data_IF_483716281865
#
_entry.id   IF_483716281865
#
_cell.length_a   1.000
_cell.length_b   1.000
_cell.length_c   1.000
_cell.angle_alpha   90.00
_cell.angle_beta   90.00
_cell.angle_gamma   90.00
#
_symmetry.space_group_name_H-M   'P 1'
#
loop_
_entity.id
_entity.type
_entity.pdbx_description
1 polymer ?
#
# COMPACT_ATOMS: atom_id res chain seq x y z
N UNK A 1 -23.44 5.39 1.87
CA UNK A 1 -21.86 5.59 0.93
C UNK A 1 -21.91 4.54 0.38
N UNK A 2 -21.43 4.55 -0.91
CA UNK A 2 -20.36 3.76 -2.01
C UNK A 2 -19.59 3.49 -2.36
N UNK A 3 -18.55 2.94 -2.39
CA UNK A 3 -17.29 3.28 -2.85
C UNK A 3 -16.77 2.09 -3.78
N UNK A 4 -16.98 2.58 -5.50
CA UNK A 4 -16.20 1.22 -6.15
C UNK A 4 -14.92 1.47 -6.17
N UNK A 5 -14.40 0.65 -7.16
CA UNK A 5 -12.81 0.66 -7.64
C UNK A 5 -12.62 0.84 -9.12
N UNK A 6 -12.44 1.50 -10.00
CA UNK A 6 -12.07 1.17 -11.50
C UNK A 6 -10.59 1.20 -11.94
N UNK A 7 -10.40 0.87 -12.97
CA UNK A 7 -9.06 1.01 -13.70
C UNK A 7 -9.32 2.33 -14.32
N UNK A 8 -7.87 3.10 -13.97
CA UNK A 8 -7.51 4.78 -14.33
C UNK A 8 -7.49 4.16 -15.88
N UNK A 9 -7.35 3.44 -16.70
CA UNK A 9 -6.97 3.21 -17.88
C UNK A 9 -8.69 3.54 -18.31
N UNK A 10 -9.52 2.81 -17.71
CA UNK A 10 -10.87 3.55 -18.27
C UNK A 10 -11.25 4.36 -18.87
N UNK A 11 -11.95 4.77 -20.22
CA UNK A 11 -12.65 5.70 -20.50
C UNK A 11 -13.84 6.63 -19.88
N UNK A 12 -13.67 7.69 -19.62
CA UNK A 12 -14.65 8.34 -18.81
C UNK A 12 -16.33 7.77 -19.16
N UNK A 13 -16.58 8.12 -20.29
CA UNK A 13 -18.01 7.47 -21.23
C UNK A 13 -18.40 6.12 -20.17
N UNK A 14 -17.75 5.06 -20.12
CA UNK A 14 -17.64 3.67 -19.67
C UNK A 14 -18.08 3.84 -17.62
N UNK A 15 -17.16 5.00 -17.90
CA UNK A 15 -17.48 4.76 -16.12
C UNK A 15 -18.18 5.54 -15.61
N UNK A 16 -19.21 6.49 -16.69
CA UNK A 16 -20.16 6.93 -16.02
C UNK A 16 -21.71 6.10 -16.53
N UNK A 17 -21.06 5.27 -18.07
CA UNK A 17 -22.39 4.42 -18.19
C UNK A 17 -22.21 3.01 -17.33
N UNK A 18 -21.31 2.59 -16.01
CA UNK A 18 -21.25 2.00 -15.07
C UNK A 18 -21.67 1.93 -14.03
N UNK A 19 -21.54 3.38 -13.53
CA UNK A 19 -21.75 3.79 -12.43
C UNK A 19 -22.44 5.46 -12.39
N UNK A 20 -23.52 5.38 -13.05
CA UNK A 20 -24.67 6.55 -13.31
C UNK A 20 -24.91 7.45 -11.95
N UNK A 21 -24.43 8.76 -11.73
CA UNK A 21 -24.27 9.53 -10.80
C UNK A 21 -23.04 9.52 -10.08
N UNK A 22 -22.50 8.43 -9.93
CA UNK A 22 -20.98 8.51 -9.26
C UNK A 22 -19.98 9.43 -9.53
N UNK A 23 -19.33 10.08 -8.24
CA UNK A 23 -18.09 10.92 -8.18
C UNK A 23 -17.00 9.92 -8.83
N UNK A 24 -16.07 10.27 -10.12
CA UNK A 24 -15.22 9.68 -10.04
C UNK A 24 -13.80 10.32 -9.83
N UNK A 25 -12.86 9.62 -8.89
CA UNK A 25 -11.92 10.31 -8.53
C UNK A 25 -10.26 9.71 -8.31
N UNK A 26 -9.47 10.14 -9.07
CA UNK A 26 -8.37 9.72 -9.10
C UNK A 26 -7.73 9.80 -7.93
N UNK A 27 -6.88 8.89 -7.73
CA UNK A 27 -6.21 8.66 -5.93
C UNK A 27 -4.72 8.34 -6.62
N UNK A 28 -4.30 7.90 -8.02
CA UNK A 28 -2.92 7.26 -8.20
C UNK A 28 -1.73 8.67 -7.89
N UNK A 29 -0.65 8.26 -8.53
CA UNK A 29 0.54 9.56 -8.20
C UNK A 29 0.70 10.52 -9.01
N UNK A 30 -0.60 10.47 -10.17
CA UNK A 30 -0.74 11.56 -10.90
C UNK A 30 -1.86 12.12 -10.78
N UNK A 31 -2.57 11.95 -9.61
CA UNK A 31 -3.96 12.64 -9.66
C UNK A 31 -3.79 13.70 -9.01
N UNK A 32 -5.26 15.23 -9.35
CA UNK A 32 -5.32 16.01 -8.81
C UNK A 32 -4.98 16.61 -7.54
N UNK A 33 -4.50 17.57 -7.02
CA UNK A 33 -5.10 18.00 -5.09
C UNK A 33 -5.99 17.84 -5.43
N UNK A 34 -6.84 17.65 -3.96
CA UNK A 34 -6.14 16.97 -2.92
C UNK A 34 -5.46 15.26 -3.06
N UNK A 35 -6.32 14.65 -4.16
CA UNK A 35 -6.47 13.52 -4.03
C UNK A 35 -4.95 12.41 -3.91
N UNK A 36 -3.80 13.06 -5.04
CA UNK A 36 -2.61 12.56 -4.65
C UNK A 36 -1.92 12.36 -3.63
N UNK A 37 -2.30 13.06 -2.84
CA UNK A 37 -1.98 12.76 -1.12
C UNK A 37 -2.34 10.84 -1.06
N UNK A 38 -3.56 10.95 -1.60
CA UNK A 38 -3.67 9.12 -1.34
C UNK A 38 -2.80 7.74 -1.56
N UNK A 39 -2.16 8.69 -2.92
CA UNK A 39 -0.80 7.61 -3.50
C UNK A 39 0.00 7.22 -2.37
N UNK A 40 0.08 5.73 -2.41
CA UNK A 40 1.56 5.21 -1.29
C UNK A 40 2.77 6.22 -1.98
N UNK A 41 2.91 6.71 -3.12
CA UNK A 41 4.26 7.62 -3.75
C UNK A 41 4.47 9.05 -3.20
N UNK A 42 3.08 9.04 -2.66
CA UNK A 42 3.45 10.80 -2.33
C UNK A 42 4.36 10.76 -0.78
N UNK A 43 5.40 11.87 -0.88
CA UNK A 43 6.11 12.12 0.33
C UNK A 43 5.71 12.61 1.50
N UNK A 44 4.86 11.85 2.07
CA UNK A 44 4.04 12.90 3.40
C UNK A 44 5.51 13.02 4.89
N UNK A 45 6.60 12.11 4.32
CA UNK A 45 7.49 12.29 5.43
C UNK A 45 7.13 11.43 7.03
N UNK A 46 7.98 11.04 7.63
CA UNK A 46 7.59 10.44 8.77
C UNK A 46 7.12 9.21 9.29
N UNK A 47 6.57 8.40 7.82
CA UNK A 47 5.92 7.35 8.10
C UNK A 47 6.90 5.85 8.98
N UNK A 48 6.80 5.58 9.49
CA UNK A 48 7.28 4.50 10.60
C UNK A 48 7.87 3.14 10.02
N UNK A 49 8.57 3.22 9.78
CA UNK A 49 8.91 1.81 8.93
C UNK A 49 9.43 0.79 10.14
N UNK A 50 8.23 -0.34 9.35
CA UNK A 50 7.79 -1.40 9.92
C UNK A 50 9.52 -2.03 10.53
N UNK A 51 9.52 -2.83 11.54
CA UNK A 51 10.68 -3.88 12.30
C UNK A 51 11.93 -2.70 12.80
N UNK A 52 11.97 -1.29 12.53
CA UNK A 52 12.98 -0.14 12.45
C UNK A 52 12.75 0.72 13.98
N UNK A 53 12.80 0.45 14.93
CA UNK A 53 13.39 1.41 15.72
C UNK A 53 13.71 2.76 15.48
N UNK A 54 13.13 4.18 15.21
CA UNK A 54 12.98 5.53 14.79
C UNK A 54 13.49 5.37 13.76
N UNK A 55 13.10 5.06 12.85
CA UNK A 55 13.72 4.89 11.63
C UNK A 55 12.23 5.23 11.07
N UNK A 56 12.16 6.10 9.63
CA UNK A 56 11.25 6.82 9.14
C UNK A 56 11.18 7.07 7.57
N UNK A 57 9.99 6.87 7.07
CA UNK A 57 10.05 7.14 5.13
C UNK A 57 9.21 7.96 4.71
N UNK A 58 9.76 8.80 3.81
CA UNK A 58 9.03 9.85 3.10
C UNK A 58 7.66 9.33 2.40
N UNK A 59 8.15 8.31 2.27
CA UNK A 59 6.46 7.47 1.20
C UNK A 59 6.49 5.74 1.55
N UNK A 60 5.17 5.39 1.44
CA UNK A 60 5.19 3.84 1.90
C UNK A 60 5.73 3.06 0.64
N UNK A 61 5.75 3.69 -0.47
CA UNK A 61 6.41 2.92 -1.68
C UNK A 61 7.77 3.10 -1.35
N UNK A 62 8.43 4.42 -0.69
CA UNK A 62 9.85 4.17 -0.33
C UNK A 62 10.33 3.05 0.65
N UNK A 63 9.14 2.46 1.32
CA UNK A 63 9.83 1.61 2.45
C UNK A 63 9.59 0.41 2.16
N UNK A 64 8.38 0.35 0.83
CA UNK A 64 8.35 -1.26 0.12
C UNK A 64 9.49 -1.43 -0.95
N UNK A 65 10.36 -0.34 -1.48
CA UNK A 65 11.43 -0.49 -2.39
C UNK A 65 12.77 -0.23 -1.07
N UNK A 66 12.98 -0.23 -0.33
CA UNK A 66 14.06 0.10 0.63
C UNK A 66 13.78 -1.33 1.19
N UNK A 67 13.17 -2.13 1.57
CA UNK A 67 12.80 -3.71 2.00
C UNK A 67 13.45 -4.58 1.33
N UNK A 68 12.81 -4.17 -0.03
CA UNK A 68 12.89 -5.21 -1.03
C UNK A 68 14.32 -6.11 -1.30
N UNK A 69 14.34 -7.10 -1.01
CA UNK A 69 15.54 -8.10 -1.42
C UNK A 69 15.42 -8.43 -2.42
N UNK A 70 16.74 -8.82 -3.29
CA UNK A 70 17.11 -9.29 -5.24
C UNK A 70 18.04 -9.92 -4.65
N UNK A 71 18.20 -11.16 -5.95
CA UNK A 71 19.59 -11.91 -5.59
C UNK A 71 20.69 -11.13 -5.87
N UNK A 72 20.67 -9.89 -6.50
CA UNK A 72 22.20 -9.54 -6.90
C UNK A 72 21.87 -8.20 -5.73
N UNK A 73 21.16 -7.65 -4.79
CA UNK A 73 21.29 -6.69 -3.84
C UNK A 73 20.53 -6.73 -2.84
N UNK A 74 20.80 -6.29 -1.47
CA UNK A 74 20.07 -6.33 -0.71
C UNK A 74 19.32 -5.05 -0.27
N UNK A 75 18.89 -4.89 1.02
CA UNK A 75 17.82 -3.80 1.38
C UNK A 75 19.08 -2.44 0.83
N UNK A 76 17.83 -1.66 0.93
CA UNK A 76 18.42 0.21 0.22
C UNK A 76 17.78 1.29 0.69
N UNK A 77 18.70 1.49 2.27
CA UNK A 77 18.29 2.41 3.10
C UNK A 77 18.24 4.25 2.51
N UNK A 78 18.65 4.05 1.43
CA UNK A 78 17.91 5.32 0.55
C UNK A 78 16.94 5.46 -0.22
N UNK A 79 16.11 4.59 -0.21
CA UNK A 79 14.60 4.81 -0.64
C UNK A 79 13.75 5.41 0.20
N UNK A 80 14.18 5.14 1.71
CA UNK A 80 13.35 6.02 2.48
C UNK A 80 13.34 7.39 2.70
N UNK A 81 14.30 7.73 1.92
CA UNK A 81 14.62 9.55 2.00
C UNK A 81 13.67 10.12 0.25
N UNK A 82 13.63 9.14 -0.62
CA UNK A 82 13.10 9.83 -2.11
C UNK A 82 11.38 10.03 -1.51
N UNK A 83 11.78 11.63 -2.39
CA UNK A 83 10.63 12.67 -2.26
C UNK A 83 10.05 12.55 -3.74
N UNK A 84 9.89 11.92 -4.72
CA UNK A 84 10.29 12.50 -5.56
C UNK A 84 10.01 10.73 -6.82
N UNK A 85 8.78 10.31 -7.58
CA UNK A 85 9.02 9.18 -8.07
C UNK A 85 10.10 8.60 -8.67
N UNK A 86 10.95 9.76 -9.30
CA UNK A 86 12.35 9.48 -10.02
C UNK A 86 13.13 9.03 -9.14
N UNK A 87 13.59 7.41 -9.62
CA UNK A 87 14.85 7.15 -8.79
C UNK A 87 14.18 6.23 -7.73
N UNK A 88 12.96 6.18 -7.20
CA UNK A 88 11.91 5.08 -6.13
C UNK A 88 12.29 3.55 -6.44
N UNK A 89 11.63 3.44 -7.18
CA UNK A 89 12.05 1.89 -8.02
C UNK A 89 12.77 1.31 -7.99
N UNK A 90 13.36 0.05 -7.63
CA UNK A 90 14.21 -0.55 -8.03
C UNK A 90 13.62 -2.10 -8.29
N UNK A 91 14.28 -2.65 -9.72
CA UNK A 91 13.45 -3.44 -10.71
C UNK A 91 14.17 -4.59 -11.00
N UNK A 92 13.68 -5.51 -11.31
CA UNK A 92 14.50 -6.97 -11.72
C UNK A 92 15.43 -6.94 -12.73
N UNK A 93 15.15 -6.10 -13.73
CA UNK A 93 16.21 -5.87 -14.65
C UNK A 93 17.77 -5.74 -14.38
N UNK A 94 17.51 -4.85 -13.36
CA UNK A 94 19.12 -4.21 -13.00
C UNK A 94 19.82 -5.18 -11.77
N UNK A 95 18.70 -5.51 -10.68
CA UNK A 95 18.80 -6.40 -9.10
C UNK A 95 18.74 -8.34 -9.44
N UNK A 96 18.07 -8.66 -10.37
CA UNK A 96 17.86 -9.92 -10.36
C UNK A 96 16.37 -10.02 -9.94
N UNK A 97 15.90 -11.59 -9.59
CA UNK A 97 14.88 -12.05 -9.59
C UNK A 97 14.62 -11.43 -7.76
N UNK A 98 13.35 -10.95 -7.35
CA UNK A 98 12.97 -10.60 -5.69
C UNK A 98 12.81 -11.71 -5.27
N UNK A 99 13.42 -11.66 -3.92
CA UNK A 99 13.40 -12.64 -3.37
C UNK A 99 12.47 -12.72 -1.49
N UNK A 100 11.98 -11.56 -1.80
CA UNK A 100 11.32 -11.03 -0.81
C UNK A 100 11.87 -9.72 -0.31
N UNK A 101 10.81 -9.35 1.12
CA UNK A 101 11.19 -8.21 1.93
C UNK A 101 11.82 -8.13 3.72
N UNK A 102 12.87 -8.06 3.64
CA UNK A 102 13.85 -8.10 5.00
C UNK A 102 12.65 -7.29 6.05
N UNK A 103 12.40 -8.05 7.24
CA UNK A 103 12.18 -7.92 8.49
C UNK A 103 12.83 -5.99 8.95
N UNK A 104 12.44 -5.26 8.40
CA UNK A 104 13.48 -4.35 9.00
C UNK A 104 14.43 -3.92 7.99
N UNK A 105 15.71 -2.69 8.44
CA UNK A 105 17.16 -2.90 8.13
C UNK A 105 17.82 -3.50 8.15
N UNK A 106 17.95 -3.95 9.43
CA UNK A 106 19.08 -4.89 10.03
C UNK A 106 18.32 -6.23 10.43
N UNK A 107 17.12 -6.85 10.33
CA UNK A 107 16.66 -7.79 10.79
C UNK A 107 17.67 -8.93 9.72
N UNK A 108 17.26 -10.38 10.12
CA UNK A 108 17.73 -11.54 9.55
C UNK A 108 16.76 -12.50 8.73
N UNK A 109 15.35 -11.85 9.13
CA UNK A 109 14.28 -12.59 8.10
C UNK A 109 13.76 -12.20 6.98
N UNK A 110 13.69 -13.00 5.85
CA UNK A 110 13.34 -12.42 4.52
C UNK A 110 11.19 -13.11 4.35
N UNK A 111 10.96 -11.90 4.60
CA UNK A 111 9.39 -12.17 3.86
C UNK A 111 8.71 -12.66 2.55
N UNK A 112 8.17 -13.45 2.59
CA UNK A 112 7.31 -13.94 1.41
C UNK A 112 6.63 -12.68 0.87
N UNK A 113 5.78 -12.67 -0.50
CA UNK A 113 5.60 -11.15 -0.94
C UNK A 113 4.07 -11.22 0.21
N UNK A 114 3.47 -12.01 -0.26
CA UNK A 114 2.18 -11.89 0.66
C UNK A 114 2.17 -11.49 2.36
N UNK A 115 3.54 -12.23 3.01
CA UNK A 115 3.62 -11.68 4.62
C UNK A 115 4.17 -10.43 4.41
N UNK A 116 4.92 -9.99 3.27
CA UNK A 116 5.20 -8.00 3.08
C UNK A 116 4.21 -7.32 2.90
N UNK A 117 3.50 -7.92 2.41
CA UNK A 117 2.18 -7.14 2.19
C UNK A 117 1.59 -6.71 3.60
N UNK A 118 1.03 -7.85 3.87
CA UNK A 118 0.96 -7.70 5.53
C UNK A 118 1.02 -7.18 6.50
N UNK A 119 2.54 -7.50 6.88
CA UNK A 119 3.22 -7.20 7.64
C UNK A 119 4.27 -5.44 7.63
N UNK A 120 4.02 -5.29 6.29
CA UNK A 120 5.18 -3.94 6.12
C UNK A 120 4.20 -3.15 5.10
N UNK A 121 3.29 -3.66 4.45
CA UNK A 121 2.71 -2.43 3.65
C UNK A 121 1.05 -1.90 3.48
N UNK A 122 0.54 -3.23 4.51
CA UNK A 122 -0.52 -2.40 5.28
C UNK A 122 -0.54 -1.49 6.26
N UNK A 123 0.18 -2.36 7.38
CA UNK A 123 0.58 -1.22 8.27
C UNK A 123 1.36 -0.03 8.56
N UNK A 124 2.11 0.04 7.10
CA UNK A 124 2.84 1.88 6.67
C UNK A 124 1.71 2.41 6.04
N UNK A 125 0.63 2.02 5.11
CA UNK A 125 -0.76 2.39 4.45
C UNK A 125 -1.48 2.92 5.52
N UNK A 126 -1.86 1.96 6.61
CA UNK A 126 -2.66 2.18 7.50
C UNK A 126 -2.46 3.54 8.16
N UNK A 127 -1.06 3.76 8.51
CA UNK A 127 -0.44 4.61 9.36
C UNK A 127 -0.71 6.35 8.91
N UNK A 128 -0.59 6.20 7.30
CA UNK A 128 -1.10 7.36 6.79
C UNK A 128 -1.98 7.37 6.64
N UNK A 129 -3.13 6.61 6.46
CA UNK A 129 -4.59 6.98 6.22
C UNK A 129 -4.75 7.39 8.04
N UNK A 130 -4.60 7.28 9.07
CA UNK A 130 -4.85 7.33 10.29
C UNK A 130 -3.61 8.91 10.54
N UNK A 131 -2.65 9.14 10.08
CA UNK A 131 -2.41 10.48 10.59
C UNK A 131 -1.78 11.36 9.22
N UNK A 132 -1.68 11.21 8.24
CA UNK A 132 -1.79 11.79 6.88
C UNK A 132 -2.24 12.33 6.12
N UNK A 133 -3.74 11.61 6.20
CA UNK A 133 -4.61 12.17 5.24
C UNK A 133 -5.98 11.97 6.27
N UNK A 134 -5.90 11.75 7.06
CA UNK A 134 -7.17 11.18 7.65
C UNK A 134 -8.49 12.94 7.37
N UNK A 135 -8.48 13.39 6.84
CA UNK A 135 -8.93 14.46 6.55
C UNK A 135 -9.64 14.08 5.32
N UNK A 136 -8.83 14.07 4.70
CA UNK A 136 -8.88 13.25 3.08
C UNK A 136 -9.48 11.96 3.09
N UNK A 137 -9.35 11.14 3.88
CA UNK A 137 -10.80 10.21 4.53
C UNK A 137 -12.26 10.57 4.89
N UNK A 138 -12.12 11.35 5.41
CA UNK A 138 -13.63 11.89 6.20
C UNK A 138 -13.94 12.61 5.00
N UNK A 139 -13.48 13.42 4.15
CA UNK A 139 -14.05 14.17 2.71
C UNK A 139 -14.64 13.10 2.01
N UNK A 140 -14.22 11.77 2.01
CA UNK A 140 -14.27 10.71 1.09
C UNK A 140 -15.81 10.38 1.97
N UNK A 141 -15.77 10.04 3.21
CA UNK A 141 -17.05 9.84 3.48
C UNK A 141 -18.31 10.54 3.65
N UNK A 142 -17.88 11.88 3.30
CA UNK A 142 -19.22 12.67 3.17
C UNK A 142 -19.69 12.57 1.39
N UNK A 143 -19.06 11.76 0.79
CA UNK A 143 -19.36 11.86 -0.37
C UNK A 143 -20.66 10.63 -0.20
N UNK A 144 -21.82 10.53 -1.22
CA UNK A 144 -22.87 9.28 -1.38
C UNK A 144 -22.03 8.37 -2.23
N UNK A 145 -21.90 8.68 -3.25
CA UNK A 145 -21.08 7.15 -4.46
C UNK A 145 -20.11 7.86 -5.34
N UNK A 146 -18.96 7.14 -5.29
CA UNK A 146 -17.54 6.93 -5.53
C UNK A 146 -16.80 6.38 -6.20
N UNK A 147 -16.45 6.17 -7.03
CA UNK A 147 -15.28 5.32 -7.96
C UNK A 147 -13.88 5.77 -7.38
N UNK A 148 -13.19 5.02 -7.02
CA UNK A 148 -12.18 5.85 -6.70
C UNK A 148 -10.71 4.87 -7.86
N UNK A 149 -9.55 5.71 -8.66
CA UNK A 149 -9.66 4.95 -9.83
C UNK A 149 -7.69 4.68 -9.31
N UNK A 150 -7.11 3.69 -9.82
CA UNK A 150 -6.08 3.00 -9.12
C UNK A 150 -5.37 2.39 -11.27
N UNK A 151 -4.31 2.46 -11.11
CA UNK A 151 -3.58 1.36 -12.39
C UNK A 151 -3.88 -0.41 -12.15
N UNK A 152 -4.19 -0.67 -11.12
CA UNK A 152 -4.56 -2.13 -10.35
C UNK A 152 -6.00 -1.76 -9.52
N UNK A 153 -6.82 -2.74 -9.51
CA UNK A 153 -8.11 -2.65 -8.64
C UNK A 153 -7.94 -4.58 -7.87
N UNK A 154 -6.68 -4.60 -7.32
CA UNK A 154 -6.65 -5.82 -6.80
C UNK A 154 -6.68 -5.51 -5.03
N UNK A 155 -8.10 -6.01 -4.56
CA UNK A 155 -8.62 -5.54 -2.96
C UNK A 155 -7.72 -7.11 -2.54
N UNK A 156 -7.59 -8.14 -3.06
CA UNK A 156 -6.93 -9.42 -1.82
C UNK A 156 -5.31 -9.39 -1.83
N UNK A 157 -5.18 -9.20 -0.77
CA UNK A 157 -3.84 -9.16 0.43
C UNK A 157 -3.17 -10.44 -0.16
N UNK A 158 -3.92 -11.96 -0.23
CA UNK A 158 -3.43 -12.61 -0.62
C UNK A 158 -3.10 -13.08 -2.28
N UNK A 159 -3.29 -12.49 -2.66
CA UNK A 159 -3.69 -12.73 -4.35
C UNK A 159 -2.37 -12.36 -4.82
N UNK A 160 -1.65 -12.79 -4.86
CA UNK A 160 -0.13 -12.31 -5.67
C UNK A 160 0.21 -11.96 -7.16
N UNK A 161 -0.69 -12.96 -7.45
CA UNK A 161 -0.83 -12.59 -9.44
C UNK A 161 -1.13 -11.02 -10.02
N UNK A 162 -1.18 -10.33 -8.86
CA UNK A 162 -1.38 -8.67 -9.37
C UNK A 162 -0.98 -8.29 -8.18
N UNK A 163 -0.76 -6.57 -8.71
CA UNK A 163 -0.64 -5.82 -7.67
C UNK A 163 -1.21 -5.18 -6.35
N UNK A 164 -1.34 -5.07 -5.00
CA UNK A 164 -2.41 -4.50 -4.16
C UNK A 164 -2.79 -3.30 -4.71
N UNK A 165 -4.12 -2.66 -4.58
CA UNK A 165 -4.74 -1.60 -4.74
C UNK A 165 -4.33 -0.80 -3.81
N UNK A 166 -3.85 -0.23 -3.70
CA UNK A 166 -4.22 1.45 -2.90
C UNK A 166 -5.40 1.72 -2.67
N UNK A 167 -6.16 2.29 -3.74
CA UNK A 167 -7.63 2.37 -3.73
C UNK A 167 -8.15 1.71 -3.31
N UNK A 168 -8.27 -0.11 -3.39
CA UNK A 168 -9.16 -0.67 -3.14
C UNK A 168 -9.43 -0.80 -1.55
N UNK A 169 -7.68 -0.61 -0.75
CA UNK A 169 -7.54 -0.39 0.62
C UNK A 169 -7.91 0.95 1.84
N UNK A 170 -7.80 1.72 0.18
CA UNK A 170 -8.96 3.02 0.27
C UNK A 170 -10.58 3.00 1.29
N UNK A 171 -10.99 2.00 0.19
CA UNK A 171 -12.38 1.24 0.19
C UNK A 171 -12.72 0.59 1.46
N UNK A 172 -11.48 -0.19 1.94
CA UNK A 172 -11.60 -1.35 3.11
C UNK A 172 -11.05 -0.28 4.19
N UNK A 173 -10.74 0.70 4.04
CA UNK A 173 -10.44 1.30 5.34
C UNK A 173 -11.81 2.13 5.60
N UNK A 174 -12.29 2.59 4.55
CA UNK A 174 -13.53 3.52 4.94
C UNK A 174 -14.66 2.73 5.64
N UNK A 175 -14.94 1.79 4.55
CA UNK A 175 -15.60 0.55 5.14
C UNK A 175 -15.61 -0.92 6.34
N UNK A 176 -14.93 -0.50 7.64
CA UNK A 176 -14.29 -1.17 8.22
C UNK A 176 -13.76 -2.19 8.17
N UNK A 177 -13.18 -2.61 7.15
CA UNK A 177 -12.97 -4.06 6.30
C UNK A 177 -11.44 -4.24 6.19
N UNK A 178 -10.80 -3.75 6.85
CA UNK A 178 -9.11 -3.42 7.00
C UNK A 178 -8.97 -5.07 6.85
N UNK A 179 -7.92 -5.66 5.99
CA UNK A 179 -7.24 -6.59 6.11
C UNK A 179 -6.59 -6.91 7.49
N UNK A 180 -6.29 -8.01 7.35
CA UNK A 180 -5.11 -8.46 8.69
C UNK A 180 -3.80 -8.32 8.14
N UNK A 181 -2.96 -7.78 9.52
CA UNK A 181 -1.76 -7.81 9.31
C UNK A 181 -1.30 -8.68 10.47
N UNK A 182 -0.83 -9.84 9.72
CA UNK A 182 -0.09 -11.17 10.61
C UNK A 182 -0.02 -11.93 9.44
N UNK A 183 0.62 -13.64 10.17
CA UNK A 183 0.49 -14.52 9.23
C UNK A 183 -1.07 -15.00 8.60
N UNK A 184 -1.18 -15.39 7.82
CA UNK A 184 -2.26 -15.97 7.23
C UNK A 184 -2.15 -17.66 7.99
N UNK A 185 -1.17 -18.01 9.25
CA UNK A 185 -1.01 -19.12 9.75
C UNK A 185 -0.62 -18.68 10.99
N UNK A 186 -1.31 -18.46 11.80
CA UNK A 186 -1.52 -17.88 13.07
C UNK A 186 -2.92 -19.24 13.64
N UNK A 187 -3.09 -19.97 13.38
CA UNK A 187 -3.20 -21.19 13.21
C UNK A 187 -2.59 -21.99 13.94
N UNK A 188 -2.10 -22.45 14.91
CA UNK A 188 -1.15 -23.49 15.54
C UNK A 188 0.35 -22.54 16.10
N UNK A 189 0.07 -22.02 17.41
CA UNK A 189 0.73 -21.56 18.31
C UNK A 189 0.10 -21.47 19.79
N UNK A 190 -0.93 -21.98 19.94
CA UNK A 190 -1.53 -21.52 21.41
C UNK A 190 -2.06 -23.16 21.61
N UNK A 191 -1.06 -24.07 23.26
CA UNK A 191 -1.69 -24.85 23.56
C UNK A 191 -0.39 -25.97 23.15
N UNK A 192 0.78 -26.30 24.27
CA UNK A 192 0.06 -26.03 25.57
C UNK A 192 1.10 -25.55 26.48
N UNK A 193 -0.13 -25.44 27.87
CA UNK A 193 0.50 -24.78 28.96
C UNK A 193 0.67 -26.24 29.35
N UNK A 194 2.44 -26.25 30.45
CA UNK A 194 2.08 -26.57 31.69
C UNK A 194 2.07 -28.14 31.83
N UNK A 195 3.25 -29.13 31.56
CA UNK A 195 4.11 -29.36 32.59
C UNK A 195 5.52 -29.70 33.17
#
# INVERSE_FOLDING_TARGET
>A
MSIRVAGRRRAMASLTAAFPGAEVIDVTSKAPEPWVRLSPFYPHGGIPVPYCEDVTSQSVEGIWQALKVFRGSDVDPTKLEVTTVKGLKRTVRRHGPVQGHRTGLRGGRLLSYETARRRIYLPAYRWVLEHRVADLVERLRDKEDVVLLDYTTNGDVADPASPLSHAALVRLYIEGRWPREGDADASDAVGDHMR
#
